data_IF_518962730983
#
_entry.id   IF_518962730983
#
_cell.length_a   1.000
_cell.length_b   1.000
_cell.length_c   1.000
_cell.angle_alpha   90.00
_cell.angle_beta   90.00
_cell.angle_gamma   90.00
#
_symmetry.space_group_name_H-M   'P 1'
#
loop_
_entity.id
_entity.type
_entity.pdbx_description
1 polymer ?
#
# COMPACT_ATOMS: atom_id res chain seq x y z
N UNK A 1 42.74 -14.04 -64.18
CA UNK A 1 43.65 -13.55 -63.08
C UNK A 1 42.27 -12.28 -62.80
N UNK A 2 41.27 -12.34 -62.13
CA UNK A 2 41.08 -12.47 -60.34
C UNK A 2 40.24 -12.82 -60.42
N UNK A 3 39.29 -13.07 -59.24
CA UNK A 3 38.18 -13.66 -58.16
C UNK A 3 37.07 -12.38 -58.26
N UNK A 4 35.75 -12.82 -58.31
CA UNK A 4 35.02 -11.95 -57.51
C UNK A 4 34.20 -13.17 -56.60
N UNK A 5 34.25 -13.17 -55.15
CA UNK A 5 33.59 -13.99 -54.36
C UNK A 5 32.37 -14.37 -54.57
N UNK A 6 31.77 -15.61 -54.00
CA UNK A 6 30.50 -15.61 -53.65
C UNK A 6 29.85 -15.14 -52.11
N UNK A 7 29.49 -14.22 -52.14
CA UNK A 7 29.10 -14.10 -50.36
C UNK A 7 27.86 -14.38 -50.03
N UNK A 8 27.57 -15.47 -49.76
CA UNK A 8 26.68 -15.98 -48.76
C UNK A 8 26.00 -15.08 -47.95
N UNK A 9 25.32 -14.20 -48.08
CA UNK A 9 24.84 -13.67 -46.57
C UNK A 9 23.63 -14.45 -46.00
N UNK A 10 23.98 -14.97 -45.17
CA UNK A 10 23.25 -15.93 -44.19
C UNK A 10 22.96 -14.55 -43.31
N UNK A 11 20.91 -14.62 -43.26
CA UNK A 11 20.66 -13.78 -43.09
C UNK A 11 20.24 -13.77 -41.71
N UNK A 12 21.57 -13.12 -40.69
CA UNK A 12 21.79 -13.30 -39.28
C UNK A 12 20.23 -12.37 -38.61
N UNK A 13 19.13 -13.62 -39.04
CA UNK A 13 17.94 -12.63 -38.38
C UNK A 13 18.15 -12.55 -36.74
N UNK A 14 17.94 -11.42 -36.34
CA UNK A 14 18.07 -10.63 -35.43
C UNK A 14 16.71 -11.74 -34.69
N UNK A 15 17.19 -12.88 -33.79
CA UNK A 15 16.22 -13.11 -33.09
C UNK A 15 15.98 -12.21 -31.85
N UNK A 16 15.07 -11.60 -31.86
CA UNK A 16 14.82 -11.04 -30.38
C UNK A 16 14.14 -11.80 -29.62
N UNK A 17 14.32 -12.55 -28.91
CA UNK A 17 13.27 -13.53 -27.68
C UNK A 17 13.10 -12.05 -26.77
N UNK A 18 11.68 -12.07 -26.39
CA UNK A 18 11.13 -11.23 -25.43
C UNK A 18 11.65 -12.35 -23.97
N UNK A 19 11.62 -10.95 -23.03
CA UNK A 19 11.94 -11.23 -21.34
C UNK A 19 10.76 -12.33 -21.21
N UNK A 20 11.13 -13.24 -20.64
CA UNK A 20 10.51 -14.39 -20.30
C UNK A 20 9.33 -13.80 -19.16
N UNK A 21 7.72 -14.06 -19.26
CA UNK A 21 7.02 -13.17 -18.40
C UNK A 21 6.82 -13.08 -17.12
N UNK A 22 6.99 -12.23 -16.23
CA UNK A 22 7.48 -12.59 -15.12
C UNK A 22 6.15 -13.12 -14.51
N UNK A 23 6.53 -14.41 -13.31
CA UNK A 23 5.34 -15.04 -13.42
C UNK A 23 4.29 -14.66 -12.00
N UNK A 24 3.45 -15.28 -12.33
CA UNK A 24 2.08 -14.45 -11.82
C UNK A 24 2.48 -15.09 -10.00
N UNK A 25 2.45 -13.64 -9.71
CA UNK A 25 2.68 -13.62 -7.77
C UNK A 25 1.14 -14.08 -7.54
N UNK A 26 0.82 -15.36 -6.93
CA UNK A 26 -0.76 -15.41 -6.38
C UNK A 26 -1.25 -14.37 -4.88
N UNK A 27 -2.16 -14.27 -5.00
CA UNK A 27 -2.39 -13.28 -3.89
C UNK A 27 -1.63 -13.43 -3.04
N UNK A 28 -1.39 -14.77 -2.41
CA UNK A 28 -1.09 -14.92 -0.89
C UNK A 28 0.43 -15.21 -0.92
N UNK A 29 1.47 -14.38 -1.89
CA UNK A 29 2.61 -13.77 -1.90
C UNK A 29 2.60 -12.44 -2.13
N UNK A 30 1.60 -11.74 -2.94
CA UNK A 30 1.31 -10.31 -3.06
C UNK A 30 1.27 -9.02 -1.43
N UNK A 31 0.47 -10.06 -0.49
CA UNK A 31 -0.12 -8.88 0.69
C UNK A 31 2.15 -9.06 1.13
N UNK A 32 2.45 -7.98 1.94
CA UNK A 32 2.92 -7.80 3.11
C UNK A 32 2.92 -8.42 3.97
N UNK A 33 2.83 -10.31 4.18
CA UNK A 33 3.03 -10.88 4.89
C UNK A 33 3.84 -10.72 6.09
N UNK A 34 3.88 -9.67 7.03
CA UNK A 34 4.17 -9.94 8.47
C UNK A 34 3.78 -11.37 8.72
N UNK A 35 4.18 -12.43 8.93
CA UNK A 35 4.09 -13.81 9.08
C UNK A 35 3.64 -13.70 10.85
N UNK A 36 2.12 -13.87 10.92
CA UNK A 36 1.56 -14.18 12.18
C UNK A 36 1.48 -15.20 12.32
N UNK A 37 2.84 -16.15 13.57
CA UNK A 37 1.99 -17.36 13.74
C UNK A 37 0.92 -18.20 14.41
N UNK A 38 0.63 -19.52 13.99
CA UNK A 38 -0.57 -19.86 13.99
C UNK A 38 -0.77 -19.53 15.70
N UNK A 39 -0.53 -19.68 16.62
CA UNK A 39 -0.61 -19.39 17.72
C UNK A 39 -1.42 -17.66 17.79
N UNK A 40 -0.56 -16.77 17.60
CA UNK A 40 -1.34 -15.73 17.72
C UNK A 40 -2.24 -15.59 17.09
N UNK A 41 -3.07 -15.89 15.49
CA UNK A 41 -3.86 -16.15 14.93
C UNK A 41 -4.99 -16.77 15.57
N UNK A 42 -5.05 -18.09 16.57
CA UNK A 42 -5.85 -18.37 16.91
C UNK A 42 -6.10 -17.58 18.48
N UNK A 43 -5.50 -16.79 19.23
CA UNK A 43 -5.32 -16.17 19.79
C UNK A 43 -6.47 -14.71 19.79
N UNK A 44 -5.89 -13.91 18.63
CA UNK A 44 -6.89 -13.33 17.99
C UNK A 44 -7.98 -13.55 17.79
N UNK A 45 -8.27 -14.62 16.92
CA UNK A 45 -9.69 -15.28 16.48
C UNK A 45 -10.42 -15.71 17.88
N UNK A 46 -10.04 -16.28 18.87
CA UNK A 46 -10.66 -16.23 20.27
C UNK A 46 -11.17 -14.86 20.76
N UNK A 47 -10.65 -14.04 20.89
CA UNK A 47 -11.02 -12.45 21.11
C UNK A 47 -11.85 -11.98 20.31
N UNK A 48 -11.89 -11.69 19.02
CA UNK A 48 -12.88 -11.83 18.31
C UNK A 48 -14.02 -12.33 18.48
N UNK A 49 -14.20 -13.87 18.64
CA UNK A 49 -15.32 -14.15 19.19
C UNK A 49 -16.06 -13.63 19.81
N UNK A 50 -15.10 -13.74 21.34
CA UNK A 50 -15.76 -13.40 22.95
C UNK A 50 -16.28 -11.81 22.45
N UNK A 51 -15.93 -10.96 21.87
CA UNK A 51 -16.28 -9.73 21.50
C UNK A 51 -17.33 -9.52 20.79
N UNK A 52 -17.40 -10.55 19.25
CA UNK A 52 -19.05 -10.37 19.21
C UNK A 52 -20.00 -11.05 19.43
N UNK A 53 -19.57 -11.97 20.48
CA UNK A 53 -20.57 -12.48 21.61
C UNK A 53 -20.93 -11.37 22.77
N UNK A 54 -20.27 -10.91 23.14
CA UNK A 54 -20.48 -10.05 24.03
C UNK A 54 -21.21 -9.26 23.44
N UNK A 55 -21.01 -8.37 22.34
CA UNK A 55 -21.86 -6.93 21.46
C UNK A 55 -23.11 -7.70 21.16
N UNK A 56 -23.32 -8.80 20.59
CA UNK A 56 -24.17 -9.43 20.24
C UNK A 56 -25.96 -9.59 21.56
N UNK A 57 -24.97 -10.02 22.48
CA UNK A 57 -25.81 -9.93 23.99
C UNK A 57 -25.75 -8.62 24.66
N UNK A 58 -25.73 -7.69 23.85
CA UNK A 58 -25.76 -6.50 24.25
C UNK A 58 -27.08 -6.08 24.11
N UNK A 59 -28.23 -5.03 24.49
CA UNK A 59 -29.39 -4.22 23.54
C UNK A 59 -28.51 -3.10 22.66
N UNK A 60 -29.36 -3.37 21.82
CA UNK A 60 -28.89 -2.24 20.68
C UNK A 60 -29.04 -0.72 21.11
N UNK A 61 -29.93 -0.59 21.97
CA UNK A 61 -30.11 1.20 22.75
C UNK A 61 -29.35 1.25 23.97
N UNK A 62 -28.47 -0.27 24.64
CA UNK A 62 -28.15 0.47 25.63
C UNK A 62 -27.03 1.20 25.56
N UNK A 63 -26.51 1.64 26.56
CA UNK A 63 -25.00 2.69 26.33
C UNK A 63 -23.80 1.79 26.11
N UNK A 64 -23.84 0.60 26.63
CA UNK A 64 -23.02 -0.41 26.80
C UNK A 64 -22.77 -0.99 25.03
N UNK A 65 -23.34 -0.76 24.75
CA UNK A 65 -23.33 -1.55 23.27
C UNK A 65 -22.92 -0.17 22.49
N UNK A 66 -23.23 0.91 22.59
CA UNK A 66 -22.47 2.22 22.14
C UNK A 66 -21.06 2.34 22.10
N UNK A 67 -20.76 2.26 23.46
CA UNK A 67 -19.47 2.18 23.76
C UNK A 67 -18.50 1.33 23.58
N UNK A 68 -19.01 0.04 23.21
CA UNK A 68 -18.30 -1.17 22.54
C UNK A 68 -18.07 -0.88 20.81
N UNK A 69 -19.63 -0.59 20.49
CA UNK A 69 -19.38 -0.06 18.85
C UNK A 69 -18.18 1.57 18.69
N UNK A 70 -18.35 2.03 19.62
CA UNK A 70 -17.18 3.35 19.60
C UNK A 70 -15.56 2.86 19.99
N UNK A 71 -15.82 1.85 20.85
CA UNK A 71 -13.93 1.21 20.49
C UNK A 71 -13.88 0.46 19.24
N UNK A 72 -14.53 0.48 18.83
CA UNK A 72 -13.96 -0.51 17.49
C UNK A 72 -13.74 0.88 16.57
N UNK A 73 -14.56 1.83 16.28
CA UNK A 73 -14.57 2.70 15.47
C UNK A 73 -13.26 3.75 15.43
N UNK A 74 -13.26 3.94 17.24
CA UNK A 74 -11.85 4.79 17.54
C UNK A 74 -10.90 3.90 17.11
N UNK A 75 -10.67 2.55 17.39
CA UNK A 75 -9.54 1.82 17.13
C UNK A 75 -9.14 1.72 15.01
N UNK A 76 -10.29 1.65 14.50
CA UNK A 76 -9.78 2.06 13.08
C UNK A 76 -9.48 3.01 12.60
N UNK A 77 -9.99 4.15 13.00
CA UNK A 77 -9.81 6.08 13.00
C UNK A 77 -7.84 5.96 13.59
N UNK A 78 -7.82 5.25 14.31
CA UNK A 78 -6.39 5.58 14.66
C UNK A 78 -5.40 4.55 13.81
N UNK A 79 -5.82 3.34 13.48
CA UNK A 79 -5.07 2.65 12.50
C UNK A 79 -5.11 3.23 11.10
N UNK A 80 -6.01 3.77 10.56
CA UNK A 80 -6.16 4.79 9.45
C UNK A 80 -5.14 5.77 9.53
N UNK A 81 -5.24 6.65 10.50
CA UNK A 81 -3.92 7.38 10.52
C UNK A 81 -2.63 7.00 10.95
N UNK A 82 -2.43 5.96 11.36
CA UNK A 82 -0.72 5.52 11.44
C UNK A 82 -0.45 5.17 9.98
N UNK A 83 -1.43 4.31 9.56
CA UNK A 83 -1.08 3.89 7.75
C UNK A 83 -0.89 4.71 7.22
N UNK A 84 -2.30 5.82 6.95
CA UNK A 84 -1.47 7.62 6.44
C UNK A 84 -0.43 7.67 6.80
N UNK A 85 -0.03 8.13 7.69
CA UNK A 85 1.48 8.54 8.42
C UNK A 85 2.72 7.91 7.77
N UNK A 86 2.46 6.60 7.68
CA UNK A 86 3.58 5.75 7.03
C UNK A 86 3.77 5.96 5.80
N UNK A 87 2.41 6.18 4.91
CA UNK A 87 2.40 6.23 3.21
C UNK A 87 2.58 7.40 2.77
N UNK A 88 2.19 8.87 3.81
CA UNK A 88 3.04 9.92 3.69
C UNK A 88 4.09 9.88 3.81
N UNK A 89 5.01 9.50 5.03
CA UNK A 89 6.55 9.54 4.68
C UNK A 89 7.09 8.27 4.26
N UNK A 90 6.39 7.48 3.02
CA UNK A 90 7.21 6.86 1.96
C UNK A 90 6.88 7.88 1.05
N UNK A 91 6.03 8.35 0.77
CA UNK A 91 5.67 9.66 -0.44
C UNK A 91 6.96 10.94 -0.17
N UNK A 92 7.24 11.33 1.12
CA UNK A 92 8.26 12.53 1.53
C UNK A 92 9.13 12.33 1.18
N UNK A 93 9.58 11.17 1.15
CA UNK A 93 11.27 11.23 0.70
C UNK A 93 11.46 11.00 -0.76
N UNK A 94 10.91 10.63 -1.81
CA UNK A 94 10.98 11.03 -3.18
C UNK A 94 10.61 12.16 -3.45
N UNK A 95 9.21 13.42 -2.70
CA UNK A 95 8.71 14.08 -3.16
C UNK A 95 10.22 15.29 -2.56
N UNK A 96 10.72 15.03 -1.54
CA UNK A 96 11.71 16.32 -1.04
C UNK A 96 13.15 15.84 -2.04
N UNK A 97 13.66 14.18 -2.65
CA UNK A 97 14.37 14.43 -3.52
C UNK A 97 14.07 15.07 -5.08
N UNK A 98 12.93 14.96 -5.67
CA UNK A 98 12.31 16.00 -6.17
C UNK A 98 12.71 16.96 -6.24
N UNK A 99 12.31 17.62 -4.87
CA UNK A 99 12.39 18.80 -4.77
C UNK A 99 13.69 19.57 -4.84
N UNK A 100 14.57 18.67 -4.28
CA UNK A 100 15.95 19.47 -4.69
C UNK A 100 16.41 19.67 -5.79
N UNK A 101 15.68 19.07 -7.15
CA UNK A 101 16.43 19.24 -8.13
C UNK A 101 15.49 20.68 -9.00
N UNK A 102 13.79 20.21 -8.54
CA UNK A 102 13.02 21.35 -9.30
C UNK A 102 12.10 22.23 -8.75
N UNK A 103 12.02 22.20 -7.18
CA UNK A 103 11.23 23.12 -6.69
C UNK A 103 9.98 23.08 -6.76
N UNK A 104 8.83 22.31 -6.55
CA UNK A 104 8.08 21.77 -6.70
C UNK A 104 7.81 21.41 -5.28
N UNK A 105 7.97 20.73 -4.78
CA UNK A 105 7.73 20.59 -3.23
C UNK A 105 7.10 21.61 -2.45
N UNK A 106 8.45 23.14 -2.38
CA UNK A 106 8.06 24.56 -2.28
C UNK A 106 6.34 25.04 -2.52
N UNK A 107 6.19 24.38 -3.58
CA UNK A 107 5.04 25.16 -4.41
C UNK A 107 3.59 24.58 -3.72
N UNK A 108 4.07 22.97 -3.35
CA UNK A 108 2.72 22.61 -2.93
C UNK A 108 2.74 22.45 -1.49
N UNK A 109 4.08 22.80 -1.02
CA UNK A 109 3.82 22.97 0.64
C UNK A 109 3.25 24.39 1.04
N UNK A 110 3.04 25.02 0.00
CA UNK A 110 2.63 26.77 0.20
C UNK A 110 0.78 26.62 -0.48
N UNK A 111 0.59 25.72 -1.46
CA UNK A 111 -0.78 25.81 -1.88
C UNK A 111 -1.31 24.85 -0.52
N UNK A 112 -1.01 24.22 0.28
CA UNK A 112 -1.41 23.12 1.17
C UNK A 112 -1.62 24.46 2.47
N UNK A 113 -0.97 25.37 3.01
CA UNK A 113 -1.07 26.08 3.88
C UNK A 113 -2.37 27.01 3.09
N UNK A 114 -2.06 27.70 1.75
CA UNK A 114 -3.17 28.50 1.72
C UNK A 114 -4.75 27.60 1.60
N UNK A 115 -4.77 26.25 1.11
CA UNK A 115 -5.77 25.65 1.38
C UNK A 115 -6.76 25.43 2.90
N UNK A 116 -5.67 25.31 3.89
CA UNK A 116 -5.89 25.29 5.22
C UNK A 116 -6.31 26.38 5.56
N UNK A 117 -5.63 27.09 5.38
CA UNK A 117 -6.44 28.67 5.77
C UNK A 117 -7.74 29.00 5.10
N UNK A 118 -8.13 28.58 3.89
CA UNK A 118 -9.36 28.86 3.27
C UNK A 118 -10.19 27.34 3.50
N UNK A 119 -9.94 27.16 4.79
CA UNK A 119 -10.97 25.78 5.60
C UNK A 119 -11.37 26.62 6.40
N UNK A 120 -12.50 27.23 7.17
CA UNK A 120 -13.51 27.54 7.83
C UNK A 120 -13.62 26.12 8.36
N UNK A 121 -13.08 25.52 9.51
CA UNK A 121 -13.20 23.93 10.00
C UNK A 121 -14.74 23.97 10.52
#
# INVERSE_FOLDING_TARGET
MVSATETVVAEQGLTLTPPDPVPTVAPAKAAGLVPVEDAKRTELDTRVDGFVQELVAQDVNSPEFGRRVDAITAMGAKEIREAAGQSNRFLDRPVRAMDQETGVGKDLAELRRVVEDLDPG
#
